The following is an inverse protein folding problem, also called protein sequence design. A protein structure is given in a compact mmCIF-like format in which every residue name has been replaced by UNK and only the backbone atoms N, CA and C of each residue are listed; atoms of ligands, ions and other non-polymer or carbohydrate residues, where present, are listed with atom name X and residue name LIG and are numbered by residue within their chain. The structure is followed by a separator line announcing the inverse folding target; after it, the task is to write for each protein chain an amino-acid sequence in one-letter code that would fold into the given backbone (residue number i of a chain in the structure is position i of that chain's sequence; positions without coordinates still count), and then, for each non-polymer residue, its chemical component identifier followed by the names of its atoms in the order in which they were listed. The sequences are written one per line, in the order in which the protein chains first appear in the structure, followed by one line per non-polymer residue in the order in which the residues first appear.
data_IF_096647543506
#
_entry.id   IF_096647543506
#
_cell.length_a   1.000
_cell.length_b   1.000
_cell.length_c   1.000
_cell.angle_alpha   90.00
_cell.angle_beta   90.00
_cell.angle_gamma   90.00
#
_symmetry.space_group_name_H-M   'P 1'
#
loop_
_entity.id
_entity.type
_entity.pdbx_description
1 polymer ?
#
# COMPACT_ATOMS: atom_id res chain seq x y z
N UNK A 1 -59.42 7.23 -0.33
CA UNK A 1 -57.66 7.40 -0.16
C UNK A 1 -57.55 6.96 1.43
N UNK A 2 -57.09 5.28 1.21
CA UNK A 2 -56.35 5.24 2.80
C UNK A 2 -56.32 3.79 2.74
N UNK A 3 -55.54 3.01 1.70
CA UNK A 3 -55.32 1.81 1.67
C UNK A 3 -54.41 1.10 0.62
N UNK A 4 -54.27 1.85 -0.40
CA UNK A 4 -53.43 2.21 -1.58
C UNK A 4 -52.14 1.80 -1.04
N UNK A 5 -51.83 3.11 -0.24
CA UNK A 5 -50.20 3.68 0.26
C UNK A 5 -49.94 2.85 1.36
N UNK A 6 -50.67 2.06 2.15
CA UNK A 6 -49.69 1.20 2.81
C UNK A 6 -49.06 -0.04 1.96
N UNK A 7 -49.87 -0.96 1.01
CA UNK A 7 -49.18 -1.74 0.40
C UNK A 7 -47.87 -1.23 -0.62
N UNK A 8 -47.68 -0.18 -0.42
CA UNK A 8 -46.40 0.39 -1.12
C UNK A 8 -45.54 0.35 -0.38
N UNK A 9 -45.42 0.81 0.79
CA UNK A 9 -44.27 1.24 1.87
C UNK A 9 -44.17 -0.20 2.76
N UNK A 10 -45.23 -1.32 2.66
CA UNK A 10 -44.56 -2.74 2.93
C UNK A 10 -43.82 -3.92 2.03
N UNK A 11 -44.26 -3.54 0.77
CA UNK A 11 -43.16 -4.00 -0.34
C UNK A 11 -42.04 -3.32 -0.18
N UNK A 12 -41.68 -2.03 -0.31
CA UNK A 12 -40.26 -1.08 -0.26
C UNK A 12 -39.54 -2.24 1.10
N UNK A 13 -40.00 -1.80 2.29
CA UNK A 13 -38.89 -2.37 3.67
C UNK A 13 -39.16 -3.82 3.21
N UNK A 14 -40.11 -4.80 2.69
CA UNK A 14 -39.81 -6.36 2.22
C UNK A 14 -38.38 -6.39 1.36
N UNK A 15 -37.93 -5.45 0.66
CA UNK A 15 -37.18 -5.90 -0.64
C UNK A 15 -35.75 -5.10 0.22
N UNK A 16 -35.85 -4.20 0.86
CA UNK A 16 -34.64 -3.76 1.76
C UNK A 16 -34.01 -4.93 3.12
N UNK A 17 -35.00 -5.43 3.30
CA UNK A 17 -34.48 -6.18 4.71
C UNK A 17 -34.35 -7.81 3.93
N UNK A 18 -34.79 -8.18 3.16
CA UNK A 18 -34.16 -9.91 2.59
C UNK A 18 -33.07 -9.79 1.41
N UNK A 19 -33.02 -8.46 0.55
CA UNK A 19 -32.16 -8.44 -0.06
C UNK A 19 -30.68 -8.65 -0.06
N UNK A 20 -29.46 -8.82 0.69
CA UNK A 20 -28.79 -9.20 0.81
C UNK A 20 -27.96 -10.06 1.01
N UNK A 21 -28.76 -11.66 1.31
CA UNK A 21 -28.24 -12.79 1.52
C UNK A 21 -28.15 -13.52 0.15
N UNK A 22 -28.15 -13.35 -0.61
CA UNK A 22 -28.24 -13.73 -1.72
C UNK A 22 -26.83 -14.08 -2.21
N UNK A 23 -25.90 -13.00 -2.09
CA UNK A 23 -24.52 -13.09 -2.95
C UNK A 23 -22.99 -13.38 -2.27
N UNK A 24 -23.22 -14.53 -1.15
CA UNK A 24 -21.93 -15.03 -0.66
C UNK A 24 -21.63 -16.10 -0.78
N UNK A 25 -21.70 -16.68 -1.95
CA UNK A 25 -20.94 -18.55 -2.27
C UNK A 25 -20.92 -18.25 -3.81
N UNK A 26 -19.32 -17.46 -3.90
CA UNK A 26 -18.06 -18.18 -4.95
C UNK A 26 -17.18 -18.16 -4.33
N UNK A 27 -16.26 -19.04 -4.03
CA UNK A 27 -14.96 -19.29 -3.40
C UNK A 27 -13.89 -20.32 -4.01
N UNK A 28 -13.17 -20.02 -4.40
CA UNK A 28 -11.89 -21.06 -4.65
C UNK A 28 -11.94 -21.99 -5.60
N UNK A 29 -10.99 -21.88 -6.69
CA UNK A 29 -9.76 -22.35 -7.23
C UNK A 29 -9.71 -22.31 -8.74
N UNK A 30 -8.23 -22.09 -8.71
CA UNK A 30 -6.86 -22.84 -9.58
C UNK A 30 -5.84 -22.47 -9.15
N UNK A 31 -5.05 -22.99 -8.83
CA UNK A 31 -3.86 -22.62 -8.21
C UNK A 31 -3.06 -23.95 -9.30
N UNK A 32 -2.31 -23.29 -10.45
CA UNK A 32 -2.09 -24.14 -11.04
C UNK A 32 -0.81 -24.83 -10.76
N UNK A 33 -0.53 -25.87 -10.67
CA UNK A 33 0.89 -26.59 -10.50
C UNK A 33 1.81 -27.08 -11.48
N UNK A 34 3.23 -26.58 -11.23
CA UNK A 34 4.48 -27.15 -11.83
C UNK A 34 4.68 -27.61 -12.89
N UNK A 35 5.50 -27.39 -13.44
CA UNK A 35 7.27 -28.79 -13.76
C UNK A 35 7.98 -28.20 -14.50
N UNK A 36 9.33 -27.75 -13.70
CA UNK A 36 10.62 -27.26 -14.67
C UNK A 36 11.12 -28.68 -14.46
N UNK A 37 11.44 -29.52 -15.45
CA UNK A 37 12.12 -30.63 -15.95
C UNK A 37 13.41 -29.70 -16.67
N UNK A 38 14.74 -30.35 -15.76
CA UNK A 38 15.94 -29.87 -15.71
C UNK A 38 16.94 -30.94 -15.99
N UNK A 39 17.66 -31.77 -16.73
CA UNK A 39 18.10 -32.61 -17.11
C UNK A 39 19.65 -32.93 -16.30
N UNK A 40 19.28 -34.03 -14.90
CA UNK A 40 21.02 -34.41 -14.64
C UNK A 40 21.71 -34.93 -15.68
N UNK A 41 23.25 -34.63 -15.55
CA UNK A 41 23.88 -35.43 -16.56
C UNK A 41 25.08 -35.26 -15.92
N UNK A 42 25.85 -36.62 -15.29
CA UNK A 42 26.39 -37.66 -14.71
C UNK A 42 28.07 -37.42 -15.38
N UNK A 43 28.61 -37.80 -14.56
CA UNK A 43 30.07 -38.72 -15.04
C UNK A 43 31.40 -37.39 -15.42
N UNK A 44 32.22 -37.53 -15.13
CA UNK A 44 33.67 -38.27 -14.74
C UNK A 44 34.64 -38.16 -14.04
N UNK A 45 35.41 -39.25 -13.46
CA UNK A 45 36.15 -39.04 -12.51
C UNK A 45 37.72 -38.98 -12.65
N UNK A 46 38.31 -37.86 -11.69
CA UNK A 46 39.89 -38.09 -12.13
C UNK A 46 40.53 -37.47 -10.66
N UNK A 47 41.08 -38.67 -10.52
CA UNK A 47 42.33 -39.09 -9.18
C UNK A 47 42.64 -37.73 -8.02
N UNK A 48 42.96 -38.54 -6.99
CA UNK A 48 43.48 -38.16 -5.97
C UNK A 48 44.97 -37.35 -6.03
N UNK A 49 45.02 -35.95 -5.70
CA UNK A 49 46.54 -35.66 -5.20
C UNK A 49 46.72 -35.72 -3.54
N UNK A 50 47.13 -35.89 -2.26
CA UNK A 50 47.38 -35.79 -1.11
C UNK A 50 47.72 -34.66 -1.07
N UNK A 51 47.69 -33.62 -0.52
CA UNK A 51 48.67 -32.31 0.18
C UNK A 51 47.93 -31.87 1.37
N UNK A 52 48.80 -32.08 2.44
CA UNK A 52 48.46 -31.95 3.75
C UNK A 52 49.10 -30.38 3.91
N UNK A 53 47.67 -29.51 3.81
CA UNK A 53 48.07 -28.29 4.05
C UNK A 53 47.64 -27.52 5.41
N UNK A 54 48.73 -27.22 6.49
CA UNK A 54 48.22 -26.56 8.03
C UNK A 54 46.94 -25.47 7.65
N UNK A 55 46.21 -26.10 8.05
CA UNK A 55 44.57 -24.83 8.81
C UNK A 55 44.92 -23.76 8.79
N UNK A 56 44.94 -22.71 8.33
CA UNK A 56 44.82 -21.11 9.01
C UNK A 56 43.39 -21.68 9.40
N UNK A 57 43.02 -20.79 10.44
CA UNK A 57 41.27 -20.54 11.10
C UNK A 57 40.42 -20.02 10.20
N UNK A 58 40.09 -20.54 9.47
CA UNK A 58 38.76 -20.34 8.39
C UNK A 58 37.86 -19.12 9.22
N UNK A 59 38.25 -18.22 8.92
CA UNK A 59 37.34 -16.96 10.17
C UNK A 59 35.88 -16.95 9.20
N UNK A 60 34.84 -17.60 9.17
CA UNK A 60 33.75 -16.94 8.83
C UNK A 60 33.28 -15.44 8.60
N UNK A 61 33.37 -14.95 7.55
CA UNK A 61 32.67 -13.80 6.86
C UNK A 61 31.27 -13.76 7.00
N UNK A 62 30.32 -13.03 7.74
CA UNK A 62 29.07 -14.12 7.87
C UNK A 62 28.34 -13.21 6.80
N UNK A 63 27.94 -14.10 6.10
CA UNK A 63 27.14 -14.38 5.15
C UNK A 63 25.99 -13.24 5.82
N UNK A 64 26.34 -12.04 4.50
CA UNK A 64 25.19 -10.89 4.75
C UNK A 64 24.40 -11.48 3.95
N UNK A 65 22.75 -11.59 4.07
CA UNK A 65 21.48 -12.00 3.08
C UNK A 65 21.24 -10.45 2.84
N UNK A 66 21.48 -10.67 1.10
CA UNK A 66 20.93 -9.16 -0.01
C UNK A 66 19.36 -9.48 0.43
N UNK A 67 18.77 -8.55 0.95
CA UNK A 67 17.43 -8.43 1.15
C UNK A 67 16.92 -7.93 0.09
N UNK A 68 16.23 -9.16 -1.05
CA UNK A 68 15.53 -8.90 -2.55
C UNK A 68 14.59 -7.83 -2.02
N UNK A 69 14.72 -6.69 -2.07
CA UNK A 69 13.76 -5.49 -2.30
C UNK A 69 12.78 -6.08 -3.27
N UNK A 70 11.63 -6.24 -3.05
CA UNK A 70 10.80 -6.53 -4.11
C UNK A 70 10.04 -5.41 -4.64
N UNK A 71 10.37 -5.32 -5.81
CA UNK A 71 9.50 -4.13 -6.36
C UNK A 71 8.15 -4.40 -6.80
N UNK A 72 7.38 -3.76 -6.59
CA UNK A 72 5.69 -4.00 -6.78
C UNK A 72 5.21 -2.87 -7.95
N UNK A 73 3.93 -2.98 -7.79
CA UNK A 73 3.17 -1.78 -8.84
C UNK A 73 1.71 -1.55 -7.65
N UNK A 74 1.24 -2.56 -6.98
CA UNK A 74 0.02 -2.47 -6.38
C UNK A 74 0.34 -3.20 -4.81
N UNK A 75 -0.56 -2.65 -3.71
CA UNK A 75 -0.23 -3.20 -2.52
C UNK A 75 -0.88 -5.19 -2.32
N UNK A 76 -0.91 -5.09 -3.45
CA UNK A 76 -1.49 -6.59 -3.42
C UNK A 76 -0.56 -7.56 -3.84
N UNK A 77 0.59 -7.27 -4.40
CA UNK A 77 1.69 -7.86 -4.35
C UNK A 77 3.10 -7.88 -3.31
N UNK A 78 2.52 -7.46 -2.74
CA UNK A 78 3.22 -8.00 -1.51
C UNK A 78 3.05 -8.46 -0.31
N UNK A 79 3.41 -8.95 0.64
CA UNK A 79 3.47 -9.99 1.88
C UNK A 79 2.26 -9.03 2.64
N UNK A 80 1.83 -10.26 3.08
CA UNK A 80 0.53 -9.36 4.43
C UNK A 80 0.91 -8.89 5.17
N UNK A 81 0.46 -7.68 5.59
CA UNK A 81 0.80 -6.37 6.24
C UNK A 81 1.36 -5.46 5.61
N UNK A 82 2.02 -5.87 4.53
CA UNK A 82 2.95 -4.97 3.52
C UNK A 82 1.92 -4.32 2.69
N UNK A 83 2.58 -2.61 2.57
CA UNK A 83 2.03 -2.04 1.47
C UNK A 83 3.57 -1.86 -0.29
N UNK A 84 2.52 -1.57 -0.96
CA UNK A 84 3.73 -0.80 -1.70
C UNK A 84 3.77 0.60 -2.31
N UNK A 85 4.86 0.82 -1.21
CA UNK A 85 5.33 2.05 -1.34
C UNK A 85 6.15 2.69 -1.95
N UNK A 86 5.70 3.55 -2.47
CA UNK A 86 6.71 4.11 -4.07
C UNK A 86 7.07 3.28 -4.76
N UNK A 87 6.68 1.82 -5.15
CA UNK A 87 6.79 0.89 -5.84
C UNK A 87 7.65 -0.13 -5.03
N UNK A 88 8.06 0.13 -4.01
CA UNK A 88 8.63 -1.06 -3.19
C UNK A 88 7.91 -1.35 -1.83
N UNK A 89 7.49 -2.73 -1.79
CA UNK A 89 7.55 -3.49 -0.45
C UNK A 89 7.65 -3.23 0.91
N UNK A 90 6.87 -2.77 1.71
CA UNK A 90 7.65 -2.54 3.54
C UNK A 90 6.34 -1.90 4.02
N UNK A 91 6.75 -1.80 5.61
CA UNK A 91 5.65 -0.71 6.34
C UNK A 91 5.58 0.55 5.94
N UNK A 92 4.69 0.98 6.60
CA UNK A 92 4.85 2.62 6.99
C UNK A 92 5.84 2.84 8.23
N UNK A 93 5.80 2.31 8.88
CA UNK A 93 7.05 2.12 10.14
C UNK A 93 8.02 2.20 9.73
N UNK A 94 8.63 1.31 8.83
CA UNK A 94 10.00 1.44 8.38
C UNK A 94 10.35 2.79 7.74
N UNK A 95 9.00 3.84 7.10
CA UNK A 95 10.08 5.08 6.78
C UNK A 95 10.35 6.13 7.74
N UNK A 96 10.13 5.60 9.20
CA UNK A 96 10.88 6.45 10.26
C UNK A 96 11.83 6.19 11.49
N UNK A 97 12.43 6.87 11.56
CA UNK A 97 13.03 6.34 12.70
C UNK A 97 12.80 7.54 14.28
N UNK A 98 12.88 6.61 15.36
CA UNK A 98 12.23 6.24 16.46
C UNK A 98 13.23 6.20 17.71
N UNK A 99 14.68 6.55 17.22
CA UNK A 99 15.62 6.77 18.14
C UNK A 99 15.88 8.01 18.75
N UNK A 100 15.53 8.73 19.52
CA UNK A 100 15.79 10.28 19.75
C UNK A 100 14.93 10.35 20.95
N UNK A 101 15.62 11.64 21.82
CA UNK A 101 15.14 12.23 23.23
C UNK A 101 13.28 13.20 22.71
N UNK A 102 13.16 13.29 21.53
CA UNK A 102 11.65 14.03 21.34
C UNK A 102 11.23 13.68 20.20
N UNK A 103 9.80 13.19 20.71
CA UNK A 103 9.29 12.61 19.18
C UNK A 103 8.14 13.02 18.56
N UNK A 104 7.92 13.44 17.61
CA UNK A 104 6.65 14.55 17.19
C UNK A 104 6.07 13.22 16.26
N UNK A 105 4.92 13.68 16.26
CA UNK A 105 3.82 13.08 14.78
C UNK A 105 2.91 14.36 14.21
N UNK A 106 2.50 14.48 13.10
CA UNK A 106 1.84 15.34 12.66
C UNK A 106 -0.01 14.96 13.04
N UNK A 107 0.04 15.96 13.31
CA UNK A 107 -1.70 15.95 13.28
C UNK A 107 -2.34 16.66 12.73
N UNK A 108 -2.46 17.40 11.68
CA UNK A 108 -2.92 17.79 10.51
C UNK A 108 -1.61 18.40 9.44
N UNK A 109 -2.31 18.14 8.33
CA UNK A 109 -1.65 18.78 6.56
C UNK A 109 -2.33 19.22 6.03
N UNK A 110 -2.42 20.24 5.48
CA UNK A 110 -2.47 21.26 4.04
C UNK A 110 -2.18 20.18 3.00
N UNK A 111 -3.66 20.15 2.31
CA UNK A 111 -2.95 19.54 0.72
C UNK A 111 -3.62 20.19 -0.24
N UNK A 112 -3.25 20.36 -1.78
CA UNK A 112 -4.22 21.11 -2.77
C UNK A 112 -3.97 19.57 -3.61
N UNK A 113 -5.16 19.65 -4.78
CA UNK A 113 -4.88 18.69 -5.76
C UNK A 113 -4.82 19.95 -6.90
N UNK A 114 -4.31 19.53 -8.30
CA UNK A 114 -4.22 20.27 -9.53
C UNK A 114 -5.23 20.79 -10.38
N UNK A 115 -6.99 20.16 -9.50
CA UNK A 115 -8.22 20.36 -10.09
C UNK A 115 -8.33 21.72 -9.10
N UNK A 116 -7.90 22.06 -7.97
CA UNK A 116 -8.89 23.55 -7.37
C UNK A 116 -8.52 23.16 -6.23
N UNK A 117 -9.39 22.21 -5.37
CA UNK A 117 -9.44 21.38 -4.11
C UNK A 117 -8.37 21.86 -3.04
N UNK A 118 -8.95 22.34 -2.00
CA UNK A 118 -7.78 21.87 -0.82
C UNK A 118 -8.15 21.75 0.31
N UNK A 119 -7.83 20.99 1.05
CA UNK A 119 -7.78 20.16 2.19
C UNK A 119 -6.84 20.03 3.75
N UNK A 120 -8.03 20.79 4.64
CA UNK A 120 -6.82 20.49 5.63
C UNK A 120 -7.32 19.05 6.72
N UNK A 121 -6.39 18.32 6.74
CA UNK A 121 -6.62 16.74 7.46
C UNK A 121 -5.81 16.31 8.11
N UNK A 122 -6.53 15.51 9.34
CA UNK A 122 -5.78 14.88 10.22
C UNK A 122 -5.67 13.44 9.53
N UNK A 123 -4.63 12.87 10.58
CA UNK A 123 -3.99 11.40 10.18
C UNK A 123 -5.52 10.46 10.04
N UNK A 124 -5.42 9.71 9.15
CA UNK A 124 -6.70 8.79 8.71
C UNK A 124 -7.64 9.31 8.20
N UNK A 125 -7.46 10.55 8.43
CA UNK A 125 -8.93 11.33 7.18
C UNK A 125 -7.81 11.22 5.64
N UNK A 126 -8.85 11.77 4.38
CA UNK A 126 -9.13 11.73 3.53
C UNK A 126 -9.84 13.01 2.23
N UNK A 127 -9.67 12.74 1.27
CA UNK A 127 -10.26 12.95 0.51
C UNK A 127 -10.66 12.07 -1.10
N UNK A 128 -11.10 12.53 -1.94
CA UNK A 128 -12.07 11.69 -2.87
C UNK A 128 -12.02 12.76 -4.56
N UNK A 129 -11.60 12.10 -5.45
CA UNK A 129 -11.47 12.89 -7.07
C UNK A 129 -12.26 12.11 -8.15
N UNK A 130 -12.51 12.45 -8.92
CA UNK A 130 -13.07 12.07 -10.20
C UNK A 130 -14.54 11.32 -10.22
N UNK A 131 -15.37 12.08 -9.45
CA UNK A 131 -16.29 11.22 -8.78
C UNK A 131 -16.36 10.22 -8.03
N UNK A 132 -15.33 9.89 -7.09
CA UNK A 132 -15.10 9.06 -6.14
C UNK A 132 -14.21 7.88 -7.13
N UNK A 133 -13.99 8.15 -8.32
CA UNK A 133 -12.77 7.29 -9.17
C UNK A 133 -11.53 7.00 -8.22
N UNK A 134 -10.82 8.16 -7.46
CA UNK A 134 -9.83 7.84 -6.44
C UNK A 134 -10.23 8.39 -5.20
N UNK A 135 -10.17 7.77 -4.59
CA UNK A 135 -9.98 7.95 -3.11
C UNK A 135 -8.20 8.37 -2.65
N UNK A 136 -7.97 9.34 -1.58
CA UNK A 136 -6.55 9.08 -1.18
C UNK A 136 -6.81 9.18 0.39
N UNK A 137 -6.47 9.15 1.09
CA UNK A 137 -6.37 8.32 2.52
C UNK A 137 -5.01 8.91 3.34
N UNK A 138 -4.86 9.49 4.21
CA UNK A 138 -3.25 9.90 4.84
C UNK A 138 -3.39 8.64 5.74
N UNK A 139 -2.32 8.09 5.79
CA UNK A 139 -2.35 6.88 6.99
C UNK A 139 -1.91 7.23 8.23
N UNK A 140 -1.58 6.53 9.50
CA UNK A 140 -0.77 6.44 10.38
C UNK A 140 0.16 6.42 10.54
N UNK A 141 1.47 7.09 10.88
CA UNK A 141 2.40 6.44 11.39
C UNK A 141 2.90 6.25 12.61
N UNK A 142 3.78 5.80 13.09
CA UNK A 142 4.31 5.75 14.39
C UNK A 142 4.74 7.40 14.02
N UNK A 143 5.35 7.70 15.49
CA UNK A 143 5.79 9.18 15.68
C UNK A 143 7.06 9.18 15.36
N UNK A 144 8.11 10.30 15.00
CA UNK A 144 9.25 10.23 14.65
C UNK A 144 10.19 10.99 14.94
N UNK A 145 11.47 11.44 14.95
CA UNK A 145 12.66 12.11 15.81
C UNK A 145 12.03 13.88 15.25
N UNK A 146 12.13 14.54 16.00
CA UNK A 146 12.08 16.03 15.90
C UNK A 146 13.05 16.04 15.25
N UNK A 147 12.71 16.97 14.26
CA UNK A 147 13.64 17.87 12.89
C UNK A 147 14.32 17.14 11.91
N UNK A 148 13.76 15.83 12.00
CA UNK A 148 14.03 14.52 11.29
C UNK A 148 13.00 15.24 9.65
N UNK A 149 13.29 14.69 8.51
CA UNK A 149 12.14 15.34 7.49
C UNK A 149 10.85 14.52 7.61
N UNK A 150 9.73 15.20 7.53
CA UNK A 150 8.89 14.89 7.47
C UNK A 150 8.18 14.24 6.49
N UNK A 151 8.11 12.77 6.68
CA UNK A 151 7.32 11.37 5.84
C UNK A 151 5.62 11.90 5.70
N UNK A 152 5.15 12.15 4.74
CA UNK A 152 3.86 11.93 4.65
C UNK A 152 3.34 11.22 4.27
N UNK A 153 2.78 9.73 4.69
CA UNK A 153 2.47 8.23 3.51
C UNK A 153 0.88 9.27 3.08
N UNK A 154 0.54 8.47 1.91
CA UNK A 154 -0.76 8.88 1.58
C UNK A 154 -1.08 7.08 0.26
N UNK A 155 -1.92 6.95 1.20
CA UNK A 155 -2.59 5.24 0.39
C UNK A 155 -3.61 6.08 -0.67
N UNK A 156 -3.37 5.75 -2.25
CA UNK A 156 -4.51 5.81 -3.13
C UNK A 156 -4.91 5.00 -3.03
N UNK A 157 -6.46 4.67 -3.43
CA UNK A 157 -7.30 4.07 -3.73
C UNK A 157 -8.21 3.94 -4.91
N UNK A 158 -7.56 3.61 -5.72
CA UNK A 158 -8.46 3.53 -7.14
C UNK A 158 -9.48 2.68 -7.06
N UNK A 159 -10.95 3.17 -7.53
CA UNK A 159 -12.11 2.47 -7.58
C UNK A 159 -12.63 2.52 -8.98
N UNK A 160 -13.82 1.77 -9.47
CA UNK A 160 -14.29 1.41 -10.73
C UNK A 160 -15.88 1.27 -10.17
N UNK A 161 -16.86 1.91 -10.17
CA UNK A 161 -18.41 1.49 -9.92
C UNK A 161 -18.37 0.80 -7.71
N UNK A 162 -17.58 1.57 -7.10
CA UNK A 162 -17.23 1.12 -6.06
C UNK A 162 -16.39 -0.40 -6.02
N UNK A 163 -15.77 -0.99 -6.50
CA UNK A 163 -14.61 -2.10 -6.74
C UNK A 163 -13.43 -1.80 -6.58
N UNK A 164 -12.63 -2.21 -5.71
CA UNK A 164 -11.29 -1.24 -5.74
C UNK A 164 -10.52 -2.21 -6.31
N UNK A 165 -9.85 -0.79 -7.57
CA UNK A 165 -8.85 -1.50 -8.59
C UNK A 165 -7.56 -2.19 -8.05
N UNK A 166 -7.04 -0.89 -7.55
CA UNK A 166 -6.23 -0.91 -6.37
C UNK A 166 -5.69 -0.59 -5.57
N UNK A 167 -4.45 -0.27 -4.75
CA UNK A 167 -4.04 0.12 -3.29
C UNK A 167 -1.99 0.71 -4.30
N UNK A 168 -2.15 1.95 -3.80
CA UNK A 168 -0.62 2.17 -3.62
C UNK A 168 -0.39 3.25 -2.36
N UNK A 169 0.69 3.18 -1.91
CA UNK A 169 0.72 4.57 -1.01
C UNK A 169 2.12 5.67 -1.32
N UNK A 170 1.90 6.52 -1.82
CA UNK A 170 2.45 7.88 -2.08
C UNK A 170 3.88 8.01 -0.77
N UNK A 171 4.92 8.72 -0.65
CA UNK A 171 5.15 9.51 0.26
C UNK A 171 5.48 10.49 -0.13
N UNK A 172 5.66 11.52 0.65
CA UNK A 172 5.50 13.25 0.01
C UNK A 172 6.33 13.85 1.51
N UNK A 173 7.24 14.99 1.31
CA UNK A 173 7.45 15.69 2.22
C UNK A 173 6.86 17.21 2.47
N UNK A 174 6.90 17.91 3.20
CA UNK A 174 6.07 19.46 3.00
C UNK A 174 7.03 20.05 1.83
N UNK A 175 6.10 20.60 1.09
CA UNK A 175 5.82 21.41 -0.20
C UNK A 175 5.95 20.48 -1.86
N UNK A 176 5.93 19.08 -1.50
CA UNK A 176 5.98 18.48 -2.26
C UNK A 176 4.63 18.22 -2.86
N UNK A 177 5.39 17.81 -4.15
CA UNK A 177 4.05 17.42 -5.75
C UNK A 177 3.97 16.02 -5.73
N UNK A 178 2.91 15.40 -6.17
CA UNK A 178 2.96 14.13 -6.56
C UNK A 178 3.44 14.03 -8.27
N UNK A 179 3.90 12.69 -8.66
CA UNK A 179 3.37 12.98 -9.76
C UNK A 179 1.92 12.33 -10.64
N UNK A 180 1.79 13.03 -11.68
CA UNK A 180 0.25 12.71 -12.19
C UNK A 180 -0.38 11.25 -11.93
N UNK A 181 -1.25 11.67 -10.93
CA UNK A 181 -2.46 10.19 -10.11
C UNK A 181 -3.01 10.07 -11.72
N UNK A 182 -3.40 8.85 -12.59
CA UNK A 182 -4.29 8.39 -13.29
C UNK A 182 -5.28 7.26 -12.74
N UNK A 183 -6.26 7.42 -13.44
CA UNK A 183 -7.05 6.60 -13.28
C UNK A 183 -7.07 5.07 -13.93
N UNK A 184 -7.15 3.94 -14.25
CA UNK A 184 -6.78 2.23 -15.20
C UNK A 184 -7.83 2.93 -16.27
N UNK A 185 -8.84 2.85 -15.58
CA UNK A 185 -10.32 2.90 -16.61
C UNK A 185 -10.91 4.20 -16.87
N UNK A 186 -10.89 5.34 -16.63
CA UNK A 186 -11.08 6.53 -16.82
C UNK A 186 -9.88 7.15 -16.98
N UNK A 187 -9.49 7.67 -18.12
CA UNK A 187 -8.73 8.68 -18.61
C UNK A 187 -9.24 9.83 -18.87
N UNK A 188 -10.02 10.80 -17.97
CA UNK A 188 -10.27 11.85 -18.10
C UNK A 188 -9.96 11.75 -16.53
N UNK A 189 -9.71 10.89 -15.69
CA UNK A 189 -9.33 11.40 -14.12
C UNK A 189 -7.80 11.32 -14.34
N UNK A 190 -7.41 12.38 -14.27
CA UNK A 190 -5.88 12.97 -14.01
C UNK A 190 -5.76 14.22 -12.91
N UNK A 191 -4.73 14.21 -12.03
CA UNK A 191 -4.47 14.88 -11.30
C UNK A 191 -3.11 15.10 -10.30
N UNK A 192 -2.49 16.15 -10.10
CA UNK A 192 -1.40 15.83 -8.67
C UNK A 192 -1.58 16.52 -7.83
N UNK A 193 -0.67 16.35 -6.54
CA UNK A 193 -1.44 16.80 -5.33
C UNK A 193 -0.04 17.19 -4.42
N UNK A 194 -0.26 18.51 -4.08
CA UNK A 194 0.50 18.80 -3.43
C UNK A 194 0.36 19.18 -1.37
N UNK A 195 1.23 18.70 -1.06
CA UNK A 195 1.43 18.86 0.79
C UNK A 195 2.25 20.31 0.97
N UNK A 196 1.55 21.19 1.39
CA UNK A 196 2.02 22.39 1.24
C UNK A 196 2.80 23.18 2.58
N UNK A 197 2.01 22.53 4.01
CA UNK A 197 2.17 21.98 5.19
C UNK A 197 1.54 21.56 5.93
N UNK A 198 2.51 20.76 7.25
CA UNK A 198 2.36 19.89 8.21
C UNK A 198 2.41 20.35 9.32
N UNK A 199 1.51 20.54 10.43
CA UNK A 199 1.31 20.34 11.65
C UNK A 199 1.55 19.42 12.64
N UNK A 200 2.77 19.76 13.22
CA UNK A 200 3.33 18.44 14.30
C UNK A 200 2.82 18.74 15.57
N UNK A 201 3.00 17.65 16.30
CA UNK A 201 2.64 17.49 18.20
C UNK A 201 3.69 16.96 18.53
N UNK A 202 4.69 17.42 19.18
CA UNK A 202 5.96 16.74 19.82
C UNK A 202 5.44 17.00 21.08
N UNK A 203 6.02 15.86 21.73
CA UNK A 203 6.28 14.98 23.14
C UNK A 203 7.84 14.82 24.03
#
# INVERSE_FOLDING_TARGET
MKLRNWIIIIVVIAVLIFGPLAVYTYVKETIVSVTNNLPVNADSPVANNDIQAEQEPVIEEPVQEDIVQTSCIVSSDCLAGEKCINNVCGTVAELYKMDCDSTCNFDSIVVSTSGGDSYTRSRGGGGYTGAGAVEWKLLSGPDYCQGDGIIVPIELIKKDRGVILSKEVLTLHPGETTSVITHPTSASVSFTMTIHSVNEVCS
#
